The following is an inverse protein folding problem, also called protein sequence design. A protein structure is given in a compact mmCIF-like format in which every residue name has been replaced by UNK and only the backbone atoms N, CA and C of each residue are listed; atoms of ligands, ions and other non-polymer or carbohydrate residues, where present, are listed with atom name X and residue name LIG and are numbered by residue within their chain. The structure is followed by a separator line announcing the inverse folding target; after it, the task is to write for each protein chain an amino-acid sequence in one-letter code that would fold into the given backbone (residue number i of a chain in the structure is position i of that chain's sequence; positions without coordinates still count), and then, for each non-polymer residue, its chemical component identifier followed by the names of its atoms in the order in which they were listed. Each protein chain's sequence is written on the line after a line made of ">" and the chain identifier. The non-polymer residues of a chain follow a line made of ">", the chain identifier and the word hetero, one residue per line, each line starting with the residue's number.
data_IF_498351137209
#
_entry.id   IF_498351137209
#
_cell.length_a   1.000
_cell.length_b   1.000
_cell.length_c   1.000
_cell.angle_alpha   90.00
_cell.angle_beta   90.00
_cell.angle_gamma   90.00
#
_symmetry.space_group_name_H-M   'P 1'
#
loop_
_entity.id
_entity.type
_entity.pdbx_description
1 polymer ?
#
# COMPACT_ATOMS: atom_id res chain seq x y z
N UNK A 1 -22.95 22.94 -5.72
CA UNK A 1 -21.81 22.14 -4.68
C UNK A 1 -20.77 21.21 -4.79
N UNK A 2 -22.20 20.32 -4.99
CA UNK A 2 -21.54 18.85 -5.45
C UNK A 2 -21.08 18.43 -6.42
N UNK A 3 -21.14 19.34 -7.55
CA UNK A 3 -20.37 18.70 -9.04
C UNK A 3 -18.90 19.21 -9.09
N UNK A 4 -18.80 20.49 -8.05
CA UNK A 4 -17.32 20.76 -7.35
C UNK A 4 -16.33 19.90 -7.25
N UNK A 5 -17.20 19.17 -6.34
CA UNK A 5 -16.06 18.33 -5.11
C UNK A 5 -15.93 16.94 -5.93
N UNK A 6 -17.13 16.23 -6.79
CA UNK A 6 -16.80 15.25 -7.42
C UNK A 6 -15.84 15.39 -8.52
N UNK A 7 -15.59 16.29 -9.23
CA UNK A 7 -14.76 16.77 -9.77
C UNK A 7 -13.21 16.67 -9.71
N UNK A 8 -13.20 17.20 -8.88
CA UNK A 8 -11.69 17.77 -7.69
C UNK A 8 -11.24 16.31 -7.31
N UNK A 9 -12.21 15.28 -6.65
CA UNK A 9 -11.44 14.01 -6.28
C UNK A 9 -11.71 12.63 -7.39
N UNK A 10 -12.23 12.96 -8.57
CA UNK A 10 -11.90 12.20 -9.31
C UNK A 10 -10.30 12.52 -9.91
N UNK A 11 -10.08 14.02 -10.10
CA UNK A 11 -8.59 13.90 -10.38
C UNK A 11 -7.56 13.22 -9.78
N UNK A 12 -7.57 13.43 -8.45
CA UNK A 12 -6.90 12.92 -7.14
C UNK A 12 -6.63 11.20 -7.26
N UNK A 13 -7.66 10.81 -7.84
CA UNK A 13 -8.11 9.56 -8.08
C UNK A 13 -6.94 9.12 -9.12
N UNK A 14 -7.56 9.98 -10.43
CA UNK A 14 -6.72 9.34 -11.43
C UNK A 14 -5.42 9.60 -11.62
N UNK A 15 -4.54 10.52 -10.46
CA UNK A 15 -3.61 10.34 -10.27
C UNK A 15 -2.68 9.34 -9.64
N UNK A 16 -3.50 9.05 -8.74
CA UNK A 16 -3.02 8.10 -7.65
C UNK A 16 -3.00 6.53 -8.96
N UNK A 17 -3.94 6.29 -9.52
CA UNK A 17 -3.78 5.00 -10.09
C UNK A 17 -3.17 5.08 -11.33
N UNK A 18 -2.50 5.89 -11.58
CA UNK A 18 -2.31 6.41 -13.36
C UNK A 18 -0.99 5.53 -12.94
N UNK A 19 0.00 5.70 -11.88
CA UNK A 19 1.27 4.90 -11.92
C UNK A 19 1.22 3.18 -12.38
N UNK A 20 0.08 2.35 -11.68
CA UNK A 20 -0.34 1.24 -12.10
C UNK A 20 -0.57 0.71 -13.51
N UNK A 21 -0.68 1.77 -14.03
CA UNK A 21 -1.22 1.22 -16.10
C UNK A 21 -0.71 0.44 -16.30
N UNK A 22 0.72 0.00 -16.10
CA UNK A 22 1.15 -0.77 -16.49
C UNK A 22 1.13 -2.04 -16.64
N UNK A 23 0.74 -2.58 -15.15
CA UNK A 23 0.02 -3.97 -14.16
C UNK A 23 -1.30 -4.18 -14.77
N UNK A 24 -2.45 -2.80 -15.29
CA UNK A 24 -3.62 -3.26 -15.14
C UNK A 24 -4.04 -3.82 -16.80
N UNK A 25 -4.76 -4.82 -16.75
CA UNK A 25 -5.35 -5.13 -17.79
C UNK A 25 -5.81 -3.54 -18.95
N UNK A 26 -6.28 -3.76 -19.85
CA UNK A 26 -6.69 -2.81 -20.90
C UNK A 26 -7.92 -2.45 -21.17
N UNK A 27 -9.03 -3.52 -20.72
CA UNK A 27 -10.28 -3.20 -20.23
C UNK A 27 -10.97 -2.78 -19.12
N UNK A 28 -9.55 -3.39 -18.19
CA UNK A 28 -9.84 -2.50 -17.04
C UNK A 28 -9.37 -0.97 -16.70
N UNK A 29 -8.58 -0.88 -17.17
CA UNK A 29 -7.84 0.47 -17.22
C UNK A 29 -8.97 1.71 -18.02
N UNK A 30 -9.67 1.18 -19.16
CA UNK A 30 -10.58 2.23 -20.16
C UNK A 30 -11.98 2.03 -18.70
N UNK A 31 -12.48 0.73 -18.21
CA UNK A 31 -13.51 1.24 -17.47
C UNK A 31 -13.20 2.07 -16.35
N UNK A 32 -12.17 1.82 -15.45
CA UNK A 32 -11.86 2.79 -14.71
C UNK A 32 -12.12 3.98 -15.25
N UNK A 33 -11.00 4.59 -15.93
CA UNK A 33 -11.14 5.83 -16.32
C UNK A 33 -12.72 6.28 -16.81
N UNK A 34 -13.57 5.24 -17.58
CA UNK A 34 -14.84 5.88 -17.84
C UNK A 34 -16.10 5.70 -16.61
N UNK A 35 -15.68 4.84 -15.31
CA UNK A 35 -16.11 4.98 -14.37
C UNK A 35 -15.86 6.36 -13.29
N UNK A 36 -14.73 6.93 -13.65
CA UNK A 36 -14.64 8.61 -12.46
C UNK A 36 -15.06 9.63 -13.66
N UNK A 37 -15.06 9.52 -14.76
CA UNK A 37 -15.84 10.41 -16.10
C UNK A 37 -17.28 10.36 -15.80
N UNK A 38 -17.78 9.42 -15.78
CA UNK A 38 -19.63 8.68 -15.65
C UNK A 38 -19.70 7.42 -14.76
N UNK A 39 -19.52 7.30 -13.61
CA UNK A 39 -20.20 6.41 -12.77
C UNK A 39 -21.17 5.41 -13.04
N UNK A 40 -22.48 5.54 -13.92
CA UNK A 40 -23.64 5.27 -14.36
C UNK A 40 -23.36 4.37 -15.63
N UNK A 41 -22.30 4.27 -15.93
CA UNK A 41 -21.62 2.88 -17.02
C UNK A 41 -22.00 2.11 -16.88
N UNK A 42 -22.15 0.78 -17.50
CA UNK A 42 -21.84 -0.38 -17.33
C UNK A 42 -20.09 -0.37 -17.58
N UNK A 43 -19.81 -1.68 -16.54
CA UNK A 43 -18.50 -2.00 -16.41
C UNK A 43 -17.99 -3.14 -17.05
N UNK A 44 -17.37 -3.41 -18.20
CA UNK A 44 -17.10 -4.52 -19.13
C UNK A 44 -15.80 -5.87 -18.26
N UNK A 45 -14.98 -4.79 -17.47
CA UNK A 45 -14.29 -5.70 -16.93
C UNK A 45 -14.21 -6.93 -16.19
N UNK A 46 -13.96 -7.74 -15.80
CA UNK A 46 -13.91 -9.09 -15.13
C UNK A 46 -13.99 -8.50 -13.61
N UNK A 47 -14.66 -8.86 -12.87
CA UNK A 47 -14.32 -8.58 -11.15
C UNK A 47 -12.84 -9.43 -10.91
N UNK A 48 -11.97 -8.51 -11.05
CA UNK A 48 -10.63 -9.44 -10.40
C UNK A 48 -11.19 -10.39 -9.10
N UNK A 49 -10.21 -11.42 -8.92
CA UNK A 49 -10.66 -12.20 -8.05
C UNK A 49 -10.24 -11.59 -6.66
N UNK A 50 -11.06 -12.34 -5.36
CA UNK A 50 -10.44 -12.22 -4.05
C UNK A 50 -8.76 -12.37 -3.98
N UNK A 51 -7.98 -11.32 -3.56
CA UNK A 51 -6.47 -11.88 -3.68
C UNK A 51 -6.60 -13.07 -2.39
N UNK A 52 -6.05 -14.47 -3.03
CA UNK A 52 -6.04 -15.41 -1.98
C UNK A 52 -4.39 -15.08 -1.20
N UNK A 53 -4.79 -14.91 0.02
CA UNK A 53 -3.92 -14.61 1.05
C UNK A 53 -2.65 -15.85 0.93
N UNK A 54 -1.37 -16.18 0.35
CA UNK A 54 -0.33 -17.05 0.42
C UNK A 54 0.47 -16.91 1.94
N UNK A 55 -0.05 -18.06 2.44
CA UNK A 55 0.07 -18.87 3.25
C UNK A 55 1.41 -20.20 2.94
N UNK A 56 2.49 -19.54 2.14
CA UNK A 56 3.22 -19.85 2.61
C UNK A 56 4.24 -19.96 3.53
N UNK A 57 5.10 -20.99 4.37
CA UNK A 57 5.83 -20.98 4.97
C UNK A 57 6.48 -20.14 4.54
N UNK A 58 6.98 -19.05 5.24
CA UNK A 58 8.32 -18.51 4.41
C UNK A 58 9.59 -18.80 4.64
N UNK A 59 10.31 -18.78 3.88
CA UNK A 59 12.09 -19.04 4.15
C UNK A 59 12.47 -19.03 5.93
N UNK A 60 12.83 -20.20 6.88
CA UNK A 60 13.51 -19.64 7.61
C UNK A 60 14.16 -18.57 7.50
N UNK A 61 14.26 -17.77 7.84
CA UNK A 61 15.27 -16.12 7.97
C UNK A 61 16.67 -16.92 8.39
N UNK A 62 17.21 -16.22 7.35
CA UNK A 62 18.80 -16.66 8.31
C UNK A 62 19.39 -15.37 9.06
N UNK A 63 19.80 -16.17 10.48
CA UNK A 63 20.18 -14.98 11.51
C UNK A 63 21.71 -14.18 11.15
N UNK A 64 21.19 -13.84 9.79
CA UNK A 64 22.38 -13.02 9.38
C UNK A 64 21.94 -11.60 9.10
N UNK A 65 22.97 -10.14 9.91
CA UNK A 65 22.35 -8.95 9.76
C UNK A 65 21.83 -8.96 8.18
N UNK A 66 20.79 -8.26 7.75
CA UNK A 66 20.27 -7.88 6.66
C UNK A 66 21.19 -6.94 5.80
N UNK A 67 21.20 -5.78 7.12
CA UNK A 67 22.70 -4.97 6.32
C UNK A 67 23.41 -4.06 7.44
N UNK A 68 24.07 -3.57 7.21
CA UNK A 68 24.95 -2.32 8.20
C UNK A 68 24.09 -1.11 8.06
N UNK A 69 23.38 -1.06 7.23
CA UNK A 69 23.00 0.43 6.98
C UNK A 69 21.53 1.13 7.95
N UNK A 70 20.97 -0.43 8.78
CA UNK A 70 19.98 0.39 10.09
C UNK A 70 20.88 0.15 10.89
N UNK A 71 20.63 0.97 12.32
CA UNK A 71 21.46 1.39 13.26
C UNK A 71 20.62 1.42 14.32
N UNK A 72 20.94 1.35 15.46
CA UNK A 72 19.86 1.33 16.64
C UNK A 72 18.79 2.68 16.98
N UNK A 73 19.06 3.54 16.22
CA UNK A 73 18.24 5.01 15.80
C UNK A 73 16.66 4.31 14.92
N UNK A 74 17.40 3.45 13.57
CA UNK A 74 16.31 3.54 13.24
C UNK A 74 15.26 1.87 13.49
N UNK A 75 16.09 1.23 14.37
CA UNK A 75 15.12 0.19 14.82
C UNK A 75 14.36 0.17 16.01
N UNK A 76 15.16 1.78 16.58
CA UNK A 76 13.70 2.53 17.77
C UNK A 76 12.20 3.07 16.87
N UNK A 77 12.71 3.80 15.48
CA UNK A 77 11.43 4.61 14.56
C UNK A 77 10.60 3.07 13.98
N UNK A 78 11.39 2.30 13.71
CA UNK A 78 10.76 1.33 13.01
C UNK A 78 9.33 0.40 14.17
N UNK A 79 10.10 0.06 15.57
CA UNK A 79 9.62 -0.21 16.75
C UNK A 79 8.50 0.56 16.79
N UNK A 80 8.50 1.73 16.87
CA UNK A 80 7.95 3.12 16.73
C UNK A 80 6.79 2.78 15.96
N UNK A 81 6.82 2.72 14.99
CA UNK A 81 5.74 2.42 13.71
C UNK A 81 5.03 1.42 13.81
N UNK A 82 5.69 0.33 13.75
CA UNK A 82 4.98 -0.89 14.13
C UNK A 82 3.88 -1.02 15.18
N UNK A 83 4.02 -0.50 16.29
CA UNK A 83 3.22 -0.23 17.42
C UNK A 83 2.10 0.86 17.54
N UNK A 84 2.42 1.68 16.93
CA UNK A 84 2.10 3.19 16.69
C UNK A 84 1.59 3.94 17.76
N UNK A 85 2.92 4.11 18.31
CA UNK A 85 3.33 4.84 20.10
C UNK A 85 3.11 6.39 19.64
N UNK A 86 2.58 6.51 20.47
CA UNK A 86 2.79 8.58 20.68
C UNK A 86 4.35 8.67 20.74
N UNK A 87 5.34 8.14 21.43
CA UNK A 87 6.74 8.31 21.86
C UNK A 87 7.90 6.98 21.54
N UNK A 88 8.51 7.61 20.69
CA UNK A 88 9.77 6.08 20.28
C UNK A 88 10.10 5.69 21.48
N UNK A 89 10.43 4.38 21.62
CA UNK A 89 10.94 3.58 22.69
C UNK A 89 12.49 3.84 22.80
N UNK A 90 12.71 3.41 23.96
CA UNK A 90 14.00 3.68 24.79
C UNK A 90 15.14 2.61 24.02
N UNK A 91 16.35 2.70 23.48
CA UNK A 91 17.14 0.94 23.07
C UNK A 91 16.85 0.22 24.47
N UNK A 92 16.78 0.21 25.49
CA UNK A 92 16.69 -0.63 26.45
C UNK A 92 15.35 -1.21 26.96
N UNK A 93 14.18 -0.65 26.11
CA UNK A 93 12.62 -1.02 26.28
C UNK A 93 12.13 -1.39 25.30
N UNK A 94 12.96 -1.86 24.26
CA UNK A 94 12.70 -1.89 22.60
C UNK A 94 11.87 -3.60 22.89
N UNK A 95 10.71 -3.83 22.72
CA UNK A 95 10.16 -5.14 22.34
C UNK A 95 10.85 -6.15 21.22
N UNK A 96 11.57 -5.96 20.04
CA UNK A 96 11.77 -6.30 18.66
C UNK A 96 13.68 -6.37 18.43
N UNK A 97 14.26 -7.29 18.34
CA UNK A 97 15.21 -7.25 17.91
C UNK A 97 15.18 -7.34 16.33
N UNK A 98 15.94 -6.71 15.85
CA UNK A 98 15.97 -6.35 13.95
C UNK A 98 17.51 -7.43 14.06
N UNK A 99 17.47 -8.25 13.21
CA UNK A 99 18.84 -9.15 12.68
C UNK A 99 18.23 -9.11 11.05
#
# INVERSE_FOLDING_TARGET
>A
MLATLFSHFNADITDRIKPYKKILDEQLWDDLIQYLLLPDRPIKSIILPARSISISELPSRENKPFSTIINDEHELEISYLIDFKSTPYLSRDMPYKFQ
#
